data_IF_260298774841
#
_entry.id   IF_260298774841
#
_cell.length_a   1.000
_cell.length_b   1.000
_cell.length_c   1.000
_cell.angle_alpha   90.00
_cell.angle_beta   90.00
_cell.angle_gamma   90.00
#
_symmetry.space_group_name_H-M   'P 1'
#
loop_
_entity.id
_entity.type
_entity.pdbx_description
1 polymer ?
#
# COMPACT_ATOMS: atom_id res chain seq x y z
N UNK A 1 0.66 0.75 12.78
CA UNK A 1 2.24 1.49 12.37
C UNK A 1 3.36 0.39 12.36
N UNK A 2 3.30 0.29 11.01
CA UNK A 2 4.28 -1.31 10.57
C UNK A 2 5.76 -1.37 11.22
N UNK A 3 5.84 -2.22 12.11
CA UNK A 3 7.04 -2.10 12.94
C UNK A 3 8.09 -2.58 11.84
N UNK A 4 7.95 -4.03 11.19
CA UNK A 4 8.57 -4.58 10.43
C UNK A 4 8.92 -3.20 9.24
N UNK A 5 8.52 -2.10 8.71
CA UNK A 5 8.37 -1.19 7.77
C UNK A 5 9.66 -0.22 8.42
N UNK A 6 9.63 0.26 9.29
CA UNK A 6 10.53 1.09 10.29
C UNK A 6 11.95 0.54 10.76
N UNK A 7 12.09 -1.26 10.87
CA UNK A 7 13.37 -2.22 10.52
C UNK A 7 13.90 -1.91 9.80
N UNK A 8 12.79 -2.15 8.53
CA UNK A 8 13.85 -2.05 6.71
C UNK A 8 13.91 -0.46 6.68
N UNK A 9 13.17 0.56 6.86
CA UNK A 9 14.01 2.32 6.82
C UNK A 9 14.96 2.34 7.90
N UNK A 10 14.94 2.28 8.60
CA UNK A 10 16.40 2.16 9.81
C UNK A 10 17.41 1.34 9.06
N UNK A 11 17.15 0.33 8.32
CA UNK A 11 18.36 -0.61 7.95
C UNK A 11 18.90 0.20 7.08
N UNK A 12 17.77 0.71 6.06
CA UNK A 12 18.53 1.41 4.58
C UNK A 12 19.22 2.91 5.40
N UNK A 13 18.48 3.46 5.73
CA UNK A 13 19.30 4.91 6.47
C UNK A 13 20.23 4.03 6.68
N UNK A 14 20.92 3.04 7.83
CA UNK A 14 22.11 2.78 8.55
C UNK A 14 23.20 2.92 7.46
N UNK A 15 22.50 1.95 6.26
CA UNK A 15 23.28 1.22 5.42
C UNK A 15 23.89 2.57 4.71
N UNK A 16 22.77 3.59 4.03
CA UNK A 16 23.47 4.53 3.22
C UNK A 16 23.99 5.91 4.07
N UNK A 17 24.18 5.57 5.10
CA UNK A 17 24.66 6.43 6.17
C UNK A 17 26.15 6.43 6.46
N UNK A 18 26.22 4.59 6.29
CA UNK A 18 27.95 4.22 6.43
C UNK A 18 28.49 3.96 4.99
N UNK A 19 27.51 4.02 3.85
CA UNK A 19 28.07 4.62 2.59
C UNK A 19 27.43 4.50 1.42
N UNK A 20 27.43 5.82 0.65
CA UNK A 20 26.43 5.64 -0.09
C UNK A 20 26.39 5.27 -1.13
N UNK A 21 27.67 4.59 -1.46
CA UNK A 21 27.48 3.57 -2.98
C UNK A 21 27.42 2.43 -2.50
N UNK A 22 26.72 1.99 -1.49
CA UNK A 22 25.99 1.03 -1.26
C UNK A 22 24.46 0.88 -1.78
N UNK A 23 23.85 2.09 -2.32
CA UNK A 23 22.56 2.29 -2.90
C UNK A 23 22.43 1.40 -4.14
N UNK A 24 23.42 0.75 -5.33
CA UNK A 24 23.15 0.27 -6.43
C UNK A 24 22.91 -1.78 -5.46
N UNK A 25 24.13 -1.79 -4.66
CA UNK A 25 23.68 -3.17 -3.86
C UNK A 25 21.98 -3.45 -3.07
N UNK A 26 21.67 -2.44 -2.14
CA UNK A 26 20.49 -2.51 -2.17
C UNK A 26 19.23 -2.83 -2.94
N UNK A 27 19.56 -2.24 -4.53
CA UNK A 27 18.29 -2.20 -5.45
C UNK A 27 18.19 -3.79 -5.91
N UNK A 28 19.78 -4.27 -5.88
CA UNK A 28 20.08 -6.07 -6.05
C UNK A 28 20.07 -6.30 -5.10
N UNK A 29 20.26 -6.72 -3.69
CA UNK A 29 19.71 -7.73 -2.73
C UNK A 29 19.37 -6.96 -1.66
N UNK A 30 18.54 -6.73 -1.02
CA UNK A 30 17.34 -6.44 -0.18
C UNK A 30 16.67 -6.91 0.66
N UNK A 31 17.83 -7.12 1.81
CA UNK A 31 17.07 -8.16 2.72
C UNK A 31 15.75 -8.45 3.02
N UNK A 32 14.93 -9.63 3.41
CA UNK A 32 13.79 -9.78 3.74
C UNK A 32 13.62 -9.43 5.37
N UNK A 33 12.87 -8.31 5.65
CA UNK A 33 12.13 -8.30 7.10
C UNK A 33 10.40 -8.71 6.85
N UNK A 34 10.69 -9.60 7.95
CA UNK A 34 8.96 -9.54 8.18
C UNK A 34 8.35 -9.74 9.58
N UNK A 35 7.36 -9.22 9.40
CA UNK A 35 6.61 -9.66 10.87
C UNK A 35 5.09 -9.96 10.60
N UNK A 36 4.72 -11.19 11.26
CA UNK A 36 3.01 -11.77 10.68
C UNK A 36 2.91 -11.62 9.20
N UNK A 37 2.01 -10.92 8.37
CA UNK A 37 1.68 -11.33 7.06
C UNK A 37 2.50 -10.11 6.01
N UNK A 38 2.88 -8.84 6.94
CA UNK A 38 3.94 -8.36 6.33
C UNK A 38 5.56 -8.48 6.36
N UNK A 39 5.95 -8.32 4.93
CA UNK A 39 6.90 -8.93 4.37
C UNK A 39 7.54 -7.53 3.44
N UNK A 40 8.60 -7.30 3.57
CA UNK A 40 9.55 -5.92 3.12
C UNK A 40 10.91 -6.84 2.51
N UNK A 41 10.61 -6.65 1.49
CA UNK A 41 11.73 -7.20 0.64
C UNK A 41 12.40 -6.58 -0.34
N UNK A 42 11.63 -5.33 -1.15
CA UNK A 42 12.04 -4.39 -1.70
C UNK A 42 12.29 -3.30 -1.54
N UNK A 43 13.26 -2.24 -2.21
CA UNK A 43 13.73 -1.44 -2.14
C UNK A 43 13.97 -0.34 -3.38
N UNK A 44 13.51 0.77 -3.89
CA UNK A 44 13.47 1.43 -5.06
C UNK A 44 14.50 2.60 -4.35
N UNK A 45 15.40 3.00 -5.40
CA UNK A 45 15.56 4.56 -5.14
C UNK A 45 15.26 5.77 -5.65
N UNK A 46 14.65 6.23 -4.19
CA UNK A 46 13.43 7.25 -4.82
C UNK A 46 13.68 8.35 -3.57
N UNK A 47 13.43 9.28 -3.53
CA UNK A 47 13.43 10.49 -2.69
C UNK A 47 11.65 11.33 -2.19
N UNK A 48 11.19 10.47 -1.25
CA UNK A 48 11.68 9.75 -0.48
C UNK A 48 11.90 8.11 -0.97
N UNK A 49 12.56 7.61 0.16
CA UNK A 49 12.64 6.17 -0.65
C UNK A 49 11.79 5.06 -0.57
N UNK A 50 11.32 4.59 -1.13
CA UNK A 50 9.82 3.46 -1.56
C UNK A 50 10.74 2.01 -0.79
N UNK A 51 9.86 1.42 0.61
CA UNK A 51 9.82 -0.25 0.49
C UNK A 51 9.05 -0.97 0.46
N UNK A 52 8.81 -1.53 -0.17
CA UNK A 52 7.53 -2.63 -0.51
C UNK A 52 8.60 -4.19 -0.42
N UNK A 53 7.30 -4.96 -1.17
CA UNK A 53 7.06 -6.17 -1.34
C UNK A 53 7.26 -6.62 -2.56
N UNK A 54 8.50 -7.48 -2.99
CA UNK A 54 8.26 -8.00 -4.93
C UNK A 54 8.01 -9.88 -4.29
N UNK A 55 6.97 -10.25 -4.64
CA UNK A 55 6.09 -11.59 -5.20
C UNK A 55 7.04 -12.21 -6.08
N UNK A 56 6.87 -13.67 -6.10
CA UNK A 56 7.70 -14.78 -6.56
C UNK A 56 6.71 -14.57 -8.21
N UNK A 57 5.50 -14.17 -8.05
CA UNK A 57 5.07 -14.47 -9.26
C UNK A 57 3.84 -12.75 -9.31
N UNK A 58 3.07 -12.54 -10.81
CA UNK A 58 2.20 -11.88 -10.84
C UNK A 58 1.18 -12.13 -9.75
N UNK A 59 0.71 -11.66 -8.80
CA UNK A 59 -0.68 -11.88 -7.70
C UNK A 59 -1.96 -10.90 -8.38
N UNK A 60 -1.57 -9.82 -8.71
CA UNK A 60 -2.58 -8.21 -8.90
C UNK A 60 -2.93 -8.55 -10.08
N UNK A 61 -4.67 -9.15 -10.79
CA UNK A 61 -4.74 -8.54 -11.80
C UNK A 61 -5.55 -7.81 -12.26
N UNK A 62 -4.96 -7.40 -13.27
CA UNK A 62 -5.55 -6.00 -14.02
C UNK A 62 -6.73 -5.78 -14.47
N UNK A 63 -7.82 -6.56 -13.55
CA UNK A 63 -9.02 -6.45 -14.37
C UNK A 63 -9.66 -4.81 -14.03
N UNK A 64 -10.75 -4.61 -15.09
CA UNK A 64 -11.21 -2.94 -14.73
C UNK A 64 -11.96 -2.62 -13.58
N UNK A 65 -12.37 -3.68 -12.84
CA UNK A 65 -12.44 -3.25 -11.36
C UNK A 65 -11.16 -3.22 -10.36
N UNK A 66 -10.36 -4.06 -10.37
CA UNK A 66 -9.02 -3.97 -9.73
C UNK A 66 -8.12 -2.29 -10.03
N UNK A 67 -8.35 -2.01 -11.27
CA UNK A 67 -7.78 -1.51 -12.21
C UNK A 67 -8.41 0.11 -11.23
N UNK A 68 -9.93 0.09 -11.31
CA UNK A 68 -10.36 1.54 -10.96
C UNK A 68 -10.76 1.58 -8.81
N UNK A 69 -10.30 0.53 -8.85
CA UNK A 69 -10.03 0.27 -6.97
C UNK A 69 -8.92 1.11 -6.87
N UNK A 70 -7.52 0.71 -7.21
CA UNK A 70 -6.52 1.16 -7.10
C UNK A 70 -6.31 2.81 -7.46
N UNK A 71 -7.01 2.91 -8.79
CA UNK A 71 -6.98 5.23 -8.71
C UNK A 71 -8.08 5.04 -7.74
N UNK A 72 -9.15 4.52 -7.23
CA UNK A 72 -10.31 5.27 -6.51
C UNK A 72 -9.01 5.37 -4.81
N UNK A 73 -8.56 4.71 -4.52
CA UNK A 73 -7.66 4.16 -3.55
C UNK A 73 -6.76 5.40 -3.24
N UNK A 74 -5.87 5.71 -4.47
CA UNK A 74 -4.95 6.50 -4.59
C UNK A 74 -5.52 7.91 -4.64
N UNK A 75 -6.83 8.41 -5.10
CA UNK A 75 -7.83 9.91 -5.21
C UNK A 75 -8.15 10.20 -3.92
N UNK A 76 -8.73 9.41 -3.11
CA UNK A 76 -9.19 9.66 -2.13
C UNK A 76 -8.46 9.88 -1.20
N UNK A 77 -7.30 9.66 -1.13
CA UNK A 77 -6.12 9.65 -0.27
C UNK A 77 -5.40 11.19 -0.56
N UNK A 78 -5.91 12.26 -1.87
CA UNK A 78 -5.36 13.02 -2.23
C UNK A 78 -4.07 13.16 -3.47
N UNK A 79 -3.90 11.47 -3.38
CA UNK A 79 -2.13 11.25 -4.46
C UNK A 79 -2.75 11.91 -5.74
N UNK A 80 -2.14 12.14 -6.66
CA UNK A 80 -2.27 11.99 -7.90
C UNK A 80 -2.02 10.50 -8.99
N UNK A 81 -2.45 9.88 -9.29
CA UNK A 81 -2.36 8.34 -9.58
C UNK A 81 -1.78 8.27 -11.29
N UNK A 82 -1.16 8.20 -11.61
CA UNK A 82 -0.27 8.07 -12.83
C UNK A 82 -0.19 6.49 -13.06
N UNK A 83 -0.71 6.15 -14.47
CA UNK A 83 -0.45 4.76 -14.76
C UNK A 83 0.59 4.77 -15.95
N UNK A 84 1.28 3.91 -15.68
CA UNK A 84 2.81 3.33 -16.46
C UNK A 84 2.76 2.30 -16.78
N UNK A 85 2.22 1.65 -18.43
CA UNK A 85 2.20 0.33 -18.61
C UNK A 85 1.33 -0.78 -17.69
N UNK A 86 1.83 -1.52 -16.80
CA UNK A 86 0.94 -2.56 -16.11
C UNK A 86 1.39 -1.71 -14.67
N UNK A 87 1.85 -0.42 -14.25
CA UNK A 87 2.07 -0.08 -13.22
C UNK A 87 1.59 1.37 -12.97
N UNK A 88 1.22 1.56 -11.45
CA UNK A 88 0.40 2.27 -11.08
C UNK A 88 1.47 3.50 -9.89
N UNK A 89 1.86 4.98 -10.28
CA UNK A 89 2.12 5.38 -9.26
C UNK A 89 1.43 6.26 -8.36
N UNK A 90 1.42 6.39 -7.26
CA UNK A 90 1.04 7.50 -6.36
C UNK A 90 1.69 8.65 -5.93
N UNK A 91 1.72 10.10 -6.51
CA UNK A 91 2.32 11.16 -6.08
C UNK A 91 2.13 12.01 -5.42
N UNK A 92 2.07 12.89 -4.81
CA UNK A 92 2.04 13.59 -3.39
C UNK A 92 3.06 14.87 -3.87
N UNK A 93 2.84 16.46 -4.57
CA UNK A 93 3.36 17.27 -4.75
C UNK A 93 4.42 16.99 -5.62
N UNK A 94 4.38 16.31 -6.70
CA UNK A 94 4.94 15.68 -7.68
C UNK A 94 6.16 14.80 -7.19
N UNK A 95 5.88 14.02 -6.20
CA UNK A 95 6.74 13.04 -5.79
C UNK A 95 6.52 11.53 -5.31
N UNK A 96 6.86 10.51 -5.91
CA UNK A 96 6.23 9.41 -6.01
C UNK A 96 6.49 9.10 -4.44
N UNK A 97 5.12 8.41 -3.99
CA UNK A 97 4.87 8.03 -2.53
C UNK A 97 4.44 6.42 -2.71
N UNK A 98 4.35 6.43 -3.63
CA UNK A 98 3.52 4.84 -3.68
C UNK A 98 4.37 4.01 -5.08
N UNK A 99 4.60 3.27 -5.28
CA UNK A 99 4.13 2.39 -6.88
C UNK A 99 3.83 1.04 -6.44
N UNK A 100 2.73 0.19 -7.21
CA UNK A 100 1.80 -0.76 -7.37
C UNK A 100 1.74 -1.27 -8.73
N UNK A 101 2.70 -2.86 -8.73
CA UNK A 101 2.61 -3.65 -10.32
C UNK A 101 1.95 -4.80 -9.76
N UNK A 102 2.56 -5.50 -10.95
CA UNK A 102 0.99 -6.77 -10.81
C UNK A 102 2.04 -8.19 -9.71
N UNK A 103 3.06 -7.94 -9.30
CA UNK A 103 4.11 -8.69 -8.67
C UNK A 103 4.61 -7.87 -7.87
N UNK A 104 4.48 -6.62 -7.49
CA UNK A 104 5.11 -5.66 -6.15
C UNK A 104 4.48 -4.81 -5.57
N UNK A 105 4.65 -4.13 -4.72
CA UNK A 105 4.21 -2.78 -4.51
C UNK A 105 5.18 -2.06 -3.48
N UNK A 106 5.42 -0.68 -3.52
CA UNK A 106 6.30 -0.04 -2.43
C UNK A 106 5.43 1.21 -2.04
N UNK A 107 6.03 1.41 -1.07
CA UNK A 107 5.51 2.93 -0.04
C UNK A 107 6.73 3.82 0.10
N UNK A 108 6.34 4.96 0.13
CA UNK A 108 7.63 5.84 1.29
C UNK A 108 6.89 5.43 2.86
N UNK A 109 5.87 5.69 3.14
CA UNK A 109 5.17 6.13 4.92
C UNK A 109 4.76 4.21 5.41
N UNK A 110 4.50 4.13 6.45
CA UNK A 110 4.37 2.97 6.93
C UNK A 110 3.16 2.47 7.20
N UNK A 111 1.80 4.14 6.66
CA UNK A 111 0.48 3.90 6.93
C UNK A 111 -0.03 3.32 5.18
N UNK A 112 0.79 4.25 4.46
CA UNK A 112 0.25 3.91 3.05
C UNK A 112 1.00 2.65 2.60
N UNK A 113 2.12 1.95 3.19
CA UNK A 113 2.13 0.12 2.89
C UNK A 113 1.04 -0.50 3.14
N UNK A 114 0.91 -0.44 5.08
CA UNK A 114 -0.22 -1.11 5.50
C UNK A 114 -1.54 -0.93 4.53
N UNK A 115 -1.98 -0.01 3.72
CA UNK A 115 -2.69 0.23 3.44
C UNK A 115 -3.48 -0.45 1.97
N UNK A 116 -1.89 -0.25 0.75
CA UNK A 116 -1.67 -0.93 -0.24
C UNK A 116 -1.95 -2.24 0.00
N UNK A 117 -1.05 -2.82 0.95
CA UNK A 117 -1.15 -4.01 1.68
C UNK A 117 -2.39 -5.14 1.43
N UNK A 118 -3.50 -4.37 2.14
CA UNK A 118 -4.65 -4.45 2.95
C UNK A 118 -5.77 -4.47 1.71
N UNK A 119 -5.64 -3.53 1.33
CA UNK A 119 -7.13 -2.95 0.05
C UNK A 119 -6.28 -3.38 -1.26
N UNK A 120 -5.19 -3.28 -1.61
CA UNK A 120 -5.27 -3.96 -3.36
C UNK A 120 -4.47 -5.94 -2.68
N UNK A 121 -3.78 -6.42 -2.24
CA UNK A 121 -2.94 -7.50 -1.78
C UNK A 121 -4.12 -8.11 -0.99
N UNK A 122 -4.87 -7.77 -0.49
CA UNK A 122 -5.58 -8.74 0.78
C UNK A 122 -4.62 -9.19 1.82
N UNK A 123 -3.66 -8.40 2.15
CA UNK A 123 -2.55 -8.56 3.15
C UNK A 123 -2.72 -8.47 4.31
N UNK A 124 -2.71 -9.09 5.34
CA UNK A 124 -3.15 -8.03 7.13
C UNK A 124 -4.34 -9.00 7.30
N UNK A 125 -5.10 -8.14 8.48
CA UNK A 125 -6.48 -8.29 8.48
C UNK A 125 -6.94 -7.07 8.64
N UNK A 126 -8.21 -7.66 7.48
CA UNK A 126 -9.23 -6.82 6.88
C UNK A 126 -9.50 -5.61 8.25
N UNK A 127 -9.64 -4.48 8.00
CA UNK A 127 -10.54 -3.82 8.96
C UNK A 127 -12.03 -4.12 8.16
N UNK A 128 -12.56 -5.08 9.50
CA UNK A 128 -13.79 -5.35 9.11
C UNK A 128 -14.31 -3.01 9.90
N UNK A 129 -13.93 -2.63 8.44
CA UNK A 129 -14.95 -1.58 8.81
C UNK A 129 -16.35 -2.38 8.38
N UNK A 130 -17.05 -2.91 9.77
CA UNK A 130 -18.43 -3.14 9.67
C UNK A 130 -19.07 -1.34 9.31
N UNK A 131 -19.39 -1.26 7.78
CA UNK A 131 -19.89 -0.36 7.78
C UNK A 131 -21.97 -0.90 8.02
N UNK A 132 -22.10 -0.74 9.01
CA UNK A 132 -22.98 -0.53 9.25
C UNK A 132 -23.93 -1.02 8.36
N UNK A 133 -24.83 -1.73 7.74
CA UNK A 133 -25.36 -2.16 6.20
C UNK A 133 -26.39 -0.71 6.57
N UNK A 134 -26.58 0.05 5.58
CA UNK A 134 -27.24 1.20 5.61
C UNK A 134 -28.97 0.52 6.24
N UNK A 135 -29.28 1.25 7.27
CA UNK A 135 -30.70 0.60 7.92
C UNK A 135 -31.27 0.95 6.75
N UNK A 136 -32.16 0.06 5.87
CA UNK A 136 -33.01 0.85 4.55
C UNK A 136 -34.14 1.29 5.53
N UNK A 137 -34.20 2.43 4.65
CA UNK A 137 -35.38 3.63 5.12
C UNK A 137 -36.45 2.80 5.91
N UNK A 138 -37.04 1.79 5.13
CA UNK A 138 -38.02 0.75 5.66
C UNK A 138 -37.85 0.42 7.14
N UNK A 139 -36.90 0.20 7.72
CA UNK A 139 -36.87 -0.29 8.99
C UNK A 139 -36.71 0.97 10.28
N UNK A 140 -36.18 1.96 9.39
CA UNK A 140 -36.40 3.25 10.07
C UNK A 140 -37.98 4.01 10.44
N UNK A 141 -38.76 4.03 9.06
CA UNK A 141 -39.85 4.25 9.14
C UNK A 141 -40.61 3.45 10.13
N UNK A 142 -40.32 1.81 10.17
CA UNK A 142 -41.05 0.87 11.14
C UNK A 142 -40.74 1.23 12.65
N UNK A 143 -39.92 1.84 12.89
CA UNK A 143 -39.66 2.10 14.54
C UNK A 143 -40.43 3.44 15.21
N UNK A 144 -40.27 4.75 13.90
CA UNK A 144 -41.19 5.45 14.10
C UNK A 144 -42.70 5.30 13.81
N UNK A 145 -43.23 4.47 13.20
CA UNK A 145 -44.81 4.17 13.32
C UNK A 145 -45.25 3.16 14.05
N UNK A 146 -44.54 2.60 14.61
CA UNK A 146 -44.58 1.08 15.05
C UNK A 146 -44.78 1.77 17.32
N UNK A 147 -44.70 3.36 17.08
CA UNK A 147 -44.72 3.55 18.65
C UNK A 147 -45.73 4.86 18.71
N UNK A 148 -47.12 4.62 17.75
CA UNK A 148 -48.44 5.16 17.63
C UNK A 148 -49.55 4.24 17.32
#
# INVERSE_FOLDING_TARGET
>A
MSKVFKKAYEYVKSELSSNPLKKPLLILEFPEFREGDHIINLYIDSNPPLLGRRFEKKILELSPQNVRHIIKIGTLHGYTVHRVGEEFYYLRDGVTTAVIGRDYYAASEPQLFEEISREIFSIGSKRMIEVDKPVGWLKALKIIFSNL
#
